data_IF_060172930393
#
_entry.id   IF_060172930393
#
_cell.length_a   1.000
_cell.length_b   1.000
_cell.length_c   1.000
_cell.angle_alpha   90.00
_cell.angle_beta   90.00
_cell.angle_gamma   90.00
#
_symmetry.space_group_name_H-M   'P 1'
#
loop_
_entity.id
_entity.type
_entity.pdbx_description
1 polymer ?
#
# COMPACT_ATOMS: atom_id res chain seq x y z
N UNK A 1 19.03 10.74 7.62
CA UNK A 1 18.19 8.77 7.82
C UNK A 1 19.31 7.75 6.91
N UNK A 2 19.52 7.05 7.17
CA UNK A 2 20.57 5.86 7.51
C UNK A 2 18.98 5.02 6.92
N UNK A 3 20.36 3.85 6.26
CA UNK A 3 19.02 2.81 5.70
C UNK A 3 18.36 1.92 6.34
N UNK A 4 18.68 2.46 7.51
CA UNK A 4 18.33 0.73 9.27
C UNK A 4 17.23 1.78 9.22
N UNK A 5 17.14 3.20 9.38
CA UNK A 5 16.39 4.10 9.68
C UNK A 5 15.19 4.22 8.88
N UNK A 6 15.63 4.53 7.60
CA UNK A 6 14.51 4.69 6.62
C UNK A 6 13.51 3.05 6.76
N UNK A 7 14.04 1.89 6.46
CA UNK A 7 13.60 0.61 6.74
C UNK A 7 12.32 0.53 8.06
N UNK A 8 13.39 0.93 8.96
CA UNK A 8 12.19 1.03 10.34
C UNK A 8 11.48 1.69 10.49
N UNK A 9 11.37 3.03 9.79
CA UNK A 9 10.34 3.92 9.72
C UNK A 9 9.19 3.76 8.60
N UNK A 10 9.50 3.08 7.83
CA UNK A 10 8.15 2.99 7.07
C UNK A 10 7.65 2.63 7.13
N UNK A 11 5.74 3.11 6.60
CA UNK A 11 4.82 2.23 7.12
C UNK A 11 3.70 2.31 5.60
N UNK A 12 2.76 1.37 6.01
CA UNK A 12 1.61 1.25 4.67
C UNK A 12 0.52 2.54 5.07
N UNK A 13 1.09 3.10 3.81
CA UNK A 13 0.01 4.39 4.53
C UNK A 13 -1.29 4.75 3.76
N UNK A 14 -2.50 4.64 4.72
CA UNK A 14 -3.99 4.94 3.89
C UNK A 14 -4.99 6.38 4.67
N UNK A 15 -4.61 6.52 5.57
CA UNK A 15 -5.21 7.77 6.10
C UNK A 15 -4.49 9.03 6.01
N UNK A 16 -3.17 9.22 6.04
CA UNK A 16 -2.85 9.77 6.34
C UNK A 16 -1.96 10.81 5.34
N UNK A 17 -2.77 10.59 4.16
CA UNK A 17 -2.03 11.59 2.73
C UNK A 17 -2.75 12.74 2.98
N UNK A 18 -1.59 13.84 2.83
CA UNK A 18 -2.78 14.97 2.90
C UNK A 18 -3.60 15.89 1.80
N UNK A 19 -3.63 14.87 0.99
CA UNK A 19 -4.44 14.89 -0.29
C UNK A 19 -3.97 16.42 -1.44
N UNK A 20 -2.43 16.10 -0.91
CA UNK A 20 -1.57 16.71 -2.41
C UNK A 20 -1.34 15.51 -3.13
N UNK A 21 -0.99 16.03 -4.56
CA UNK A 21 -0.69 14.95 -5.76
C UNK A 21 1.04 15.14 -5.66
N UNK A 22 1.71 14.08 -4.95
CA UNK A 22 3.46 14.03 -5.49
C UNK A 22 3.81 14.97 -6.70
N UNK A 23 4.80 15.55 -6.33
CA UNK A 23 5.60 16.34 -7.65
C UNK A 23 6.22 15.02 -8.85
N UNK A 24 6.46 15.64 -9.79
CA UNK A 24 6.69 14.68 -10.97
C UNK A 24 8.82 14.32 -10.85
N UNK A 25 9.48 15.23 -10.22
CA UNK A 25 10.10 14.85 -9.91
C UNK A 25 10.26 13.97 -8.61
N UNK A 26 9.74 13.75 -7.80
CA UNK A 26 9.47 12.75 -6.25
C UNK A 26 9.06 11.63 -7.23
N UNK A 27 8.02 11.64 -7.99
CA UNK A 27 7.24 10.07 -8.48
C UNK A 27 8.78 9.47 -9.45
N UNK A 28 9.32 10.20 -10.17
CA UNK A 28 10.24 9.22 -11.15
C UNK A 28 11.74 8.95 -10.52
N UNK A 29 11.71 9.67 -9.31
CA UNK A 29 12.90 9.15 -8.37
C UNK A 29 12.34 7.65 -7.38
N UNK A 30 11.52 7.85 -7.04
CA UNK A 30 10.41 6.64 -6.26
C UNK A 30 10.58 5.61 -7.75
N UNK A 31 10.00 5.83 -8.99
CA UNK A 31 9.91 4.84 -9.63
C UNK A 31 11.33 4.44 -10.22
N UNK A 32 12.44 5.25 -10.01
CA UNK A 32 13.70 4.60 -10.61
C UNK A 32 14.23 3.77 -9.11
N UNK A 33 13.92 4.13 -7.97
CA UNK A 33 14.27 3.19 -7.21
C UNK A 33 13.42 1.94 -7.84
N UNK A 34 12.24 1.94 -7.95
CA UNK A 34 11.67 0.27 -7.83
C UNK A 34 12.38 -0.34 -9.24
N UNK A 35 12.66 0.53 -10.19
CA UNK A 35 12.99 -0.02 -11.45
C UNK A 35 14.38 -0.49 -11.20
N UNK A 36 15.44 -0.32 -10.41
CA UNK A 36 16.42 -0.68 -9.89
C UNK A 36 16.49 -2.19 -9.38
N UNK A 37 15.21 -2.49 -9.08
CA UNK A 37 15.14 -3.82 -8.54
C UNK A 37 16.06 -4.79 -8.61
N UNK A 38 17.05 -6.12 -8.18
CA UNK A 38 16.92 -7.33 -8.80
C UNK A 38 16.09 -8.21 -9.74
N UNK A 39 15.92 -8.47 -11.29
CA UNK A 39 15.46 -9.47 -11.91
C UNK A 39 15.99 -10.71 -11.96
N UNK A 40 15.29 -12.03 -13.11
CA UNK A 40 15.90 -12.86 -13.20
C UNK A 40 16.30 -12.84 -14.70
N UNK A 41 17.54 -12.50 -14.80
CA UNK A 41 18.19 -12.69 -16.35
C UNK A 41 17.99 -10.57 -16.64
N UNK A 42 17.82 -10.18 -15.56
CA UNK A 42 18.30 -8.64 -16.00
C UNK A 42 16.75 -8.00 -17.05
N UNK A 43 15.65 -9.17 -17.02
CA UNK A 43 14.07 -9.10 -17.47
C UNK A 43 14.06 -7.90 -17.15
N UNK A 44 13.78 -7.20 -16.41
CA UNK A 44 13.28 -6.12 -15.66
C UNK A 44 11.79 -6.33 -15.97
N UNK A 45 10.87 -7.21 -15.60
CA UNK A 45 9.56 -7.66 -16.33
C UNK A 45 8.44 -6.77 -16.23
N UNK A 46 8.75 -5.61 -15.28
CA UNK A 46 7.41 -4.94 -15.00
C UNK A 46 7.80 -3.39 -15.76
N UNK A 47 6.05 -3.01 -15.46
CA UNK A 47 5.68 -1.79 -16.32
C UNK A 47 5.12 -0.96 -14.74
N UNK A 48 5.13 0.34 -15.03
CA UNK A 48 4.75 1.47 -14.20
C UNK A 48 3.76 2.16 -15.05
N UNK A 49 2.73 2.59 -14.35
CA UNK A 49 1.64 2.70 -15.18
C UNK A 49 0.91 4.37 -14.40
N UNK A 50 1.21 5.19 -14.49
CA UNK A 50 0.44 6.19 -13.54
C UNK A 50 -0.43 6.59 -13.54
N UNK A 51 -1.89 6.47 -13.18
CA UNK A 51 -2.88 6.59 -12.95
C UNK A 51 -3.37 8.18 -11.80
N UNK A 52 -3.75 9.44 -12.54
CA UNK A 52 -3.82 10.54 -11.84
C UNK A 52 -5.44 11.13 -12.08
N UNK A 53 -6.19 10.24 -12.75
CA UNK A 53 -7.39 11.36 -13.17
C UNK A 53 -8.16 10.73 -12.16
N UNK A 54 -9.19 11.74 -11.89
CA UNK A 54 -9.81 11.64 -10.82
C UNK A 54 -11.12 10.55 -10.90
N UNK A 55 -11.73 10.01 -11.96
CA UNK A 55 -12.64 9.44 -12.80
C UNK A 55 -12.12 7.84 -12.30
N UNK A 56 -10.70 7.83 -12.60
CA UNK A 56 -9.98 6.29 -12.36
C UNK A 56 -9.79 6.30 -11.29
N UNK A 57 -9.47 6.79 -10.50
CA UNK A 57 -8.81 6.70 -9.10
C UNK A 57 -10.62 6.48 -8.59
N UNK A 58 -11.53 7.33 -8.62
CA UNK A 58 -12.63 6.83 -8.16
C UNK A 58 -13.60 5.47 -8.22
N UNK A 59 -13.30 5.17 -9.88
CA UNK A 59 -14.25 4.23 -10.40
C UNK A 59 -13.21 2.60 -9.67
N UNK A 60 -11.83 2.58 -9.17
CA UNK A 60 -10.72 1.93 -8.79
C UNK A 60 -11.20 2.10 -7.20
N UNK A 61 -11.65 2.75 -6.54
CA UNK A 61 -11.79 2.70 -5.31
C UNK A 61 -13.30 2.44 -4.62
N UNK A 62 -14.23 2.60 -6.02
CA UNK A 62 -15.56 1.78 -5.86
C UNK A 62 -15.45 0.30 -5.99
N UNK A 63 -14.18 0.14 -6.93
CA UNK A 63 -14.30 -1.45 -7.34
C UNK A 63 -14.07 -2.40 -5.51
N UNK A 64 -12.53 -1.50 -4.92
CA UNK A 64 -11.86 -2.00 -4.11
C UNK A 64 -13.16 -2.05 -2.76
N UNK A 65 -13.80 -0.93 -2.79
CA UNK A 65 -14.94 -1.22 -1.83
C UNK A 65 -15.74 -2.06 -1.89
N UNK A 66 -16.16 -2.74 -3.08
CA UNK A 66 -17.10 -3.71 -3.11
C UNK A 66 -16.24 -4.80 -2.59
N UNK A 67 -14.97 -5.44 -3.27
CA UNK A 67 -13.84 -6.24 -2.39
C UNK A 67 -14.14 -6.71 -1.18
N UNK A 68 -14.09 -5.27 -0.26
CA UNK A 68 -13.95 -4.63 0.79
C UNK A 68 -15.26 -4.92 2.11
N UNK A 69 -16.42 -5.63 1.33
CA UNK A 69 -17.69 -5.76 1.86
C UNK A 69 -17.68 -7.25 1.24
N UNK A 70 -17.60 -7.58 0.18
CA UNK A 70 -17.38 -9.17 0.09
C UNK A 70 -16.62 -10.13 0.95
N UNK A 71 -15.58 -9.24 1.16
CA UNK A 71 -14.39 -9.87 2.52
C UNK A 71 -15.16 -9.90 3.61
N UNK A 72 -15.57 -8.61 3.91
CA UNK A 72 -16.33 -8.68 5.31
C UNK A 72 -17.48 -9.16 6.05
N UNK A 73 -18.25 -10.06 4.65
CA UNK A 73 -19.57 -10.46 4.43
C UNK A 73 -18.56 -11.88 4.68
N UNK A 74 -17.61 -12.61 3.93
CA UNK A 74 -16.99 -13.74 4.37
C UNK A 74 -16.36 -14.25 5.80
N UNK A 75 -16.53 -13.15 6.47
CA UNK A 75 -16.10 -12.55 8.30
C UNK A 75 -16.81 -13.37 9.00
N UNK A 76 -16.68 -14.70 10.35
CA UNK A 76 -17.27 -14.59 11.02
C UNK A 76 -17.57 -12.81 11.88
N UNK A 77 -18.54 -12.37 12.92
CA UNK A 77 -19.31 -11.53 13.36
C UNK A 77 -18.68 -10.87 13.86
N UNK A 78 -17.44 -11.63 14.94
CA UNK A 78 -16.37 -11.27 15.59
C UNK A 78 -15.24 -10.45 15.36
N UNK A 79 -15.04 -10.89 13.90
CA UNK A 79 -13.54 -11.04 13.00
C UNK A 79 -14.43 -9.39 12.13
N UNK A 80 -15.35 -9.35 11.61
CA UNK A 80 -16.20 -8.27 11.23
C UNK A 80 -16.33 -7.07 11.66
N UNK A 81 -16.75 -7.29 12.79
CA UNK A 81 -16.68 -6.19 14.03
C UNK A 81 -15.50 -5.13 14.28
N UNK A 82 -14.34 -6.35 14.02
CA UNK A 82 -13.20 -5.62 14.27
C UNK A 82 -12.19 -5.24 13.29
N UNK A 83 -12.28 -6.10 11.49
CA UNK A 83 -12.53 -5.94 10.64
C UNK A 83 -12.76 -4.43 9.98
N UNK A 84 -13.94 -4.01 11.00
CA UNK A 84 -15.05 -2.76 10.18
C UNK A 84 -14.17 -1.60 9.90
N UNK A 85 -13.74 -1.22 11.05
CA UNK A 85 -12.92 -0.03 11.05
C UNK A 85 -11.46 0.37 10.56
N UNK A 86 -10.92 -0.76 10.03
CA UNK A 86 -10.08 -0.71 9.30
C UNK A 86 -9.99 -0.11 8.05
N UNK A 87 -9.29 1.19 7.66
CA UNK A 87 -9.34 1.70 6.52
C UNK A 87 -8.45 0.71 5.60
N UNK A 88 -8.79 0.25 4.42
CA UNK A 88 -7.60 -0.29 3.66
C UNK A 88 -7.32 -0.10 2.03
N UNK A 89 -7.27 1.28 2.04
CA UNK A 89 -7.12 1.91 1.04
C UNK A 89 -7.05 3.55 1.08
N UNK A 90 -6.60 4.04 0.08
CA UNK A 90 -6.21 5.70 -0.11
C UNK A 90 -6.13 6.35 -1.79
N UNK A 91 -7.01 5.39 -2.31
CA UNK A 91 -6.88 5.39 -3.64
C UNK A 91 -7.14 7.67 -4.15
N UNK A 92 -8.09 7.50 -3.37
CA UNK A 92 -9.05 9.02 -4.39
C UNK A 92 -7.85 10.14 -3.00
N UNK A 93 -7.08 9.71 -2.12
CA UNK A 93 -6.83 10.81 -1.27
C UNK A 93 -5.24 10.85 -1.37
N UNK A 94 -5.24 9.57 -2.18
CA UNK A 94 -3.59 10.09 -2.21
C UNK A 94 -3.36 10.99 -3.79
N UNK A 95 -4.48 10.88 -4.44
CA UNK A 95 -4.40 11.75 -5.70
C UNK A 95 -3.21 10.63 -7.16
N UNK A 96 -2.75 9.71 -6.28
CA UNK A 96 -2.01 9.13 -7.82
C UNK A 96 -2.10 7.83 -7.47
N UNK A 97 -2.30 6.63 -8.35
CA UNK A 97 -1.86 5.38 -8.26
C UNK A 97 -1.50 4.68 -9.77
N UNK A 98 -1.15 3.15 -9.31
CA UNK A 98 -0.14 2.55 -10.51
C UNK A 98 -0.73 1.33 -10.85
N UNK A 99 -1.60 1.18 -12.10
CA UNK A 99 -2.18 0.44 -12.50
C UNK A 99 -1.96 0.01 -14.41
N UNK A 100 -2.01 -1.67 -14.75
CA UNK A 100 -2.67 -2.13 -16.13
C UNK A 100 -1.79 -3.07 -16.63
N UNK A 101 -2.32 -4.26 -18.20
CA UNK A 101 -3.32 -4.88 -18.36
C UNK A 101 -2.99 -6.39 -18.34
N UNK A 102 -1.51 -6.75 -17.91
CA UNK A 102 -0.96 -7.86 -17.56
C UNK A 102 -1.66 -8.05 -15.84
N UNK A 103 -0.82 -9.19 -15.70
CA UNK A 103 -1.79 -9.97 -13.97
C UNK A 103 -1.25 -8.72 -13.07
N UNK A 104 -2.04 -7.95 -12.63
CA UNK A 104 -1.43 -7.20 -11.35
C UNK A 104 -0.62 -7.58 -10.76
N UNK A 105 0.62 -7.02 -10.10
CA UNK A 105 1.35 -7.36 -9.08
C UNK A 105 0.78 -6.66 -8.02
N UNK A 106 0.81 -5.30 -7.79
CA UNK A 106 0.09 -4.57 -7.23
C UNK A 106 -0.20 -3.15 -7.55
N UNK A 107 -1.24 -2.79 -6.72
CA UNK A 107 -1.58 -1.72 -6.99
C UNK A 107 -1.29 -0.13 -5.71
N UNK A 108 -0.40 0.93 -5.89
CA UNK A 108 0.16 1.33 -4.93
C UNK A 108 -0.31 3.07 -5.18
N UNK A 109 -0.42 3.71 -3.47
CA UNK A 109 -1.52 4.80 -3.51
C UNK A 109 0.23 5.71 -3.13
N UNK A 110 0.04 7.20 -3.56
CA UNK A 110 1.43 7.90 -3.80
C UNK A 110 1.19 9.15 -3.20
N UNK A 111 1.68 9.92 -2.76
CA UNK A 111 1.20 11.02 -2.15
C UNK A 111 2.48 11.35 -0.63
N UNK A 112 1.68 13.31 -0.72
CA UNK A 112 2.66 13.40 0.60
C UNK A 112 1.65 12.86 2.01
N UNK A 113 1.89 12.85 3.02
CA UNK A 113 1.70 12.42 4.33
C UNK A 113 1.68 13.41 4.99
N UNK A 114 0.89 13.53 6.00
CA UNK A 114 0.88 14.75 7.34
C UNK A 114 1.72 14.56 8.22
N UNK A 115 1.49 12.73 8.07
CA UNK A 115 2.41 12.43 9.90
C UNK A 115 2.39 10.72 9.05
N UNK A 116 3.37 10.09 9.73
CA UNK A 116 3.65 8.27 9.97
C UNK A 116 2.93 8.13 11.34
N UNK A 117 2.31 7.07 11.00
CA UNK A 117 1.43 6.44 12.20
C UNK A 117 2.84 5.66 12.85
N UNK A 118 2.62 5.60 14.67
CA UNK A 118 3.68 5.35 15.22
C UNK A 118 3.48 3.78 15.42
N UNK A 119 2.26 3.04 15.54
CA UNK A 119 2.09 1.93 15.35
C UNK A 119 1.79 1.63 14.04
N UNK A 120 2.17 -0.09 13.98
CA UNK A 120 1.35 -1.05 12.86
C UNK A 120 0.00 -0.40 13.02
N UNK A 121 -0.75 -0.34 12.08
CA UNK A 121 -2.60 -0.13 11.87
C UNK A 121 -2.72 -1.72 12.33
N UNK A 122 -2.62 -2.36 12.08
CA UNK A 122 -3.62 -4.23 11.79
C UNK A 122 -3.04 -4.57 13.68
N UNK A 123 -1.79 -4.11 14.11
CA UNK A 123 -1.76 -4.62 15.27
C UNK A 123 -2.98 -3.70 16.42
N UNK A 124 -2.49 -2.40 16.05
CA UNK A 124 -3.57 -1.23 16.88
C UNK A 124 -4.95 -1.74 16.41
N UNK A 125 -5.93 -2.11 15.66
CA UNK A 125 -7.18 -2.49 15.48
C UNK A 125 -7.18 -4.13 15.90
N UNK A 126 -6.22 -4.40 16.75
CA UNK A 126 -5.95 -5.70 17.13
C UNK A 126 -6.37 -7.11 16.08
N UNK A 127 -5.78 -7.08 14.25
CA UNK A 127 -6.43 -7.70 13.47
C UNK A 127 -5.54 -8.67 13.54
N UNK A 128 -4.10 -8.26 13.59
CA UNK A 128 -2.79 -9.41 13.44
C UNK A 128 -1.71 -8.81 14.17
N UNK A 129 -1.33 -9.37 15.29
CA UNK A 129 0.32 -8.99 15.64
C UNK A 129 1.49 -9.45 14.29
N UNK A 130 2.28 -8.71 14.52
CA UNK A 130 3.56 -8.97 14.14
C UNK A 130 3.75 -9.63 14.27
N UNK A 131 5.22 -10.91 13.95
CA UNK A 131 6.11 -11.95 14.09
C UNK A 131 7.33 -11.36 13.98
N UNK A 132 8.06 -12.01 15.46
CA UNK A 132 9.01 -11.54 15.90
C UNK A 132 10.01 -12.32 14.95
N UNK A 133 11.43 -11.79 14.61
CA UNK A 133 12.38 -12.25 13.71
C UNK A 133 12.87 -14.18 14.10
N UNK A 134 13.00 -13.88 15.07
CA UNK A 134 12.76 -16.07 15.65
C UNK A 134 11.54 -16.82 15.29
N UNK A 135 10.95 -16.01 14.93
CA UNK A 135 9.92 -16.64 14.28
C UNK A 135 9.34 -16.94 13.08
N UNK A 136 10.41 -16.45 12.17
CA UNK A 136 10.33 -16.66 10.76
C UNK A 136 11.48 -16.77 10.26
N UNK A 137 12.80 -17.31 11.67
CA UNK A 137 14.03 -17.76 11.02
C UNK A 137 13.88 -19.26 11.34
N UNK A 138 14.48 -20.45 10.29
CA UNK A 138 13.98 -21.86 10.25
C UNK A 138 15.56 -22.20 9.85
N UNK A 139 16.46 -22.83 10.79
CA UNK A 139 17.88 -23.41 10.50
C UNK A 139 17.84 -24.83 9.99
N UNK A 140 18.44 -25.26 9.51
CA UNK A 140 18.42 -26.62 8.81
C UNK A 140 19.11 -27.47 10.12
#
# INVERSE_FOLDING_TARGET
MDIYEAIGRRRDVRREFSGEVIGDDALMRILAAGHAAPSVGLSQPWDFHVVRRPERLRAFAEHVAGCRCDFADSLPDDRRDTFNPIRIEGIVESGTGVEKPVRPVAWLCLGPVTHLPEARDLEAFGWRKGLELDEVVHWD
#
